data_IF_657727992682
#
_entry.id   IF_657727992682
#
_cell.length_a   1.000
_cell.length_b   1.000
_cell.length_c   1.000
_cell.angle_alpha   90.00
_cell.angle_beta   90.00
_cell.angle_gamma   90.00
#
_symmetry.space_group_name_H-M   'P 1'
#
loop_
_entity.id
_entity.type
_entity.pdbx_description
1 polymer ?
#
# COMPACT_ATOMS: atom_id res chain seq x y z
N UNK A 1 30.76 6.73 3.53
CA UNK A 1 29.14 5.80 2.99
C UNK A 1 29.82 4.58 2.79
N UNK A 2 30.03 3.41 3.05
CA UNK A 2 30.68 2.35 2.80
C UNK A 2 30.26 1.06 1.62
N UNK A 3 31.39 0.94 0.51
CA UNK A 3 31.38 0.14 -0.02
C UNK A 3 30.27 -1.33 -0.75
N UNK A 4 29.84 -1.47 0.53
CA UNK A 4 29.11 -2.64 0.46
C UNK A 4 27.59 -2.72 -0.30
N UNK A 5 27.21 -1.40 -0.59
CA UNK A 5 25.94 -1.48 -1.34
C UNK A 5 26.10 -1.36 -2.88
N UNK A 6 27.66 -1.63 -3.30
CA UNK A 6 27.60 -1.01 -4.69
C UNK A 6 28.18 -3.26 -5.40
N UNK A 7 27.80 -4.21 -4.96
CA UNK A 7 28.21 -5.66 -5.04
C UNK A 7 27.12 -6.49 -4.22
N UNK A 8 25.93 -6.26 -3.68
CA UNK A 8 25.22 -6.90 -3.32
C UNK A 8 23.98 -7.61 -4.18
N UNK A 9 23.20 -8.82 -4.71
CA UNK A 9 21.91 -8.80 -5.32
C UNK A 9 21.67 -7.70 -5.68
N UNK A 10 21.49 -6.90 -4.90
CA UNK A 10 20.49 -5.57 -5.30
C UNK A 10 20.79 -4.36 -5.97
N UNK A 11 22.74 -4.73 -6.57
CA UNK A 11 23.63 -3.95 -7.09
C UNK A 11 22.80 -3.69 -8.92
N UNK A 12 22.08 -4.96 -9.64
CA UNK A 12 21.82 -5.50 -11.18
C UNK A 12 20.54 -5.60 -11.56
N UNK A 13 19.47 -5.25 -10.28
CA UNK A 13 17.55 -4.65 -10.81
C UNK A 13 17.30 -3.42 -10.94
N UNK A 14 17.75 -2.55 -11.68
CA UNK A 14 17.61 -1.45 -12.09
C UNK A 14 15.79 -0.49 -11.67
N UNK A 15 15.23 -2.34 -11.30
CA UNK A 15 13.55 -2.22 -10.45
C UNK A 15 13.99 -2.01 -8.71
N UNK A 16 15.12 -2.29 -8.45
CA UNK A 16 14.70 -2.25 -6.96
C UNK A 16 14.68 -1.03 -6.29
N UNK A 17 14.11 -0.99 -5.63
CA UNK A 17 14.04 0.18 -4.63
C UNK A 17 14.12 -0.09 -2.94
N UNK A 18 15.01 -0.56 -2.83
CA UNK A 18 16.07 -0.29 -1.56
C UNK A 18 15.18 -0.64 -0.42
N UNK A 19 13.58 -1.08 0.17
CA UNK A 19 13.22 -1.03 0.86
C UNK A 19 12.48 -2.53 0.82
N UNK A 20 13.07 -3.39 1.83
CA UNK A 20 12.54 -4.68 2.63
C UNK A 20 11.35 -4.11 3.49
N UNK A 21 10.33 -4.60 2.98
CA UNK A 21 9.28 -4.81 4.29
C UNK A 21 9.45 -5.52 5.41
N UNK A 22 9.58 -6.56 5.45
CA UNK A 22 9.96 -7.31 6.32
C UNK A 22 10.98 -6.35 7.45
N UNK A 23 12.03 -6.35 6.95
CA UNK A 23 12.84 -5.66 7.75
C UNK A 23 12.63 -4.46 8.39
N UNK A 24 11.89 -2.88 7.85
CA UNK A 24 11.82 -1.99 7.61
C UNK A 24 10.28 -2.28 9.26
N UNK A 25 9.78 -2.91 9.03
CA UNK A 25 8.58 -3.58 10.26
C UNK A 25 9.10 -3.73 11.35
N UNK A 26 10.62 -4.47 11.51
CA UNK A 26 11.37 -4.61 12.66
C UNK A 26 12.14 -3.50 12.91
N UNK A 27 12.19 -2.44 11.99
CA UNK A 27 12.42 -1.43 12.67
C UNK A 27 11.64 -0.81 13.39
N UNK A 28 10.45 -0.15 12.70
CA UNK A 28 9.27 -0.07 12.93
C UNK A 28 9.03 -0.40 14.72
N UNK A 29 8.78 -2.26 15.11
CA UNK A 29 8.98 -2.21 16.58
C UNK A 29 9.68 -2.18 17.29
N UNK A 30 11.23 -2.34 17.11
CA UNK A 30 12.07 -2.18 17.88
C UNK A 30 12.14 -0.11 18.49
N UNK A 31 11.50 0.31 17.33
CA UNK A 31 11.29 1.71 18.02
C UNK A 31 10.30 2.24 18.64
N UNK A 32 9.32 1.57 18.25
CA UNK A 32 7.97 1.40 19.35
C UNK A 32 7.97 1.11 20.73
N UNK A 33 9.28 -0.06 20.83
CA UNK A 33 8.97 -0.53 22.18
C UNK A 33 10.20 0.47 22.80
N UNK A 34 11.15 0.55 22.02
CA UNK A 34 12.00 1.71 22.68
C UNK A 34 11.40 3.00 23.18
N UNK A 35 10.68 3.42 22.46
CA UNK A 35 9.61 4.41 23.05
C UNK A 35 8.81 4.17 23.96
N UNK A 36 8.06 3.32 24.01
CA UNK A 36 7.15 2.72 25.21
C UNK A 36 7.81 2.32 26.92
N UNK A 37 9.09 2.06 26.45
CA UNK A 37 10.33 1.33 27.26
C UNK A 37 10.59 3.21 28.35
N UNK A 38 11.14 4.49 27.48
CA UNK A 38 11.30 5.59 27.76
C UNK A 38 9.89 5.98 28.46
N UNK A 39 9.06 6.42 27.51
CA UNK A 39 8.01 6.50 28.72
C UNK A 39 7.84 5.55 29.72
N UNK A 40 7.44 4.35 29.85
CA UNK A 40 7.30 3.74 30.92
C UNK A 40 8.33 3.88 32.39
N UNK A 41 9.75 4.55 31.62
CA UNK A 41 10.76 4.88 32.72
C UNK A 41 10.38 5.95 33.44
N UNK A 42 10.24 6.94 32.71
CA UNK A 42 9.91 8.53 32.74
C UNK A 42 9.09 8.82 33.65
N UNK A 43 7.34 7.34 33.83
CA UNK A 43 6.18 7.75 34.30
C UNK A 43 6.37 7.03 35.57
N UNK A 44 7.85 6.01 35.83
CA UNK A 44 7.61 5.01 37.22
C UNK A 44 9.13 6.30 37.73
N UNK A 45 9.61 6.66 37.50
CA UNK A 45 10.88 7.28 38.14
C UNK A 45 10.44 8.85 38.04
N UNK A 46 9.72 9.27 38.58
CA UNK A 46 9.59 11.06 38.74
C UNK A 46 10.64 11.51 39.53
N UNK A 47 11.66 12.73 39.54
CA UNK A 47 12.77 12.77 40.13
C UNK A 47 12.05 13.39 41.46
N UNK A 48 12.78 13.21 42.71
CA UNK A 48 12.33 13.74 43.49
C UNK A 48 12.48 15.22 43.35
N UNK A 49 11.65 16.33 44.96
CA UNK A 49 12.04 17.92 44.72
C UNK A 49 13.65 18.11 44.88
N UNK A 50 14.27 18.69 44.28
CA UNK A 50 14.95 19.03 44.57
C UNK A 50 16.48 18.82 43.68
N UNK A 51 16.12 17.33 42.97
CA UNK A 51 16.95 16.81 41.88
C UNK A 51 17.01 17.55 40.63
N UNK A 52 17.88 17.64 39.55
CA UNK A 52 18.07 17.76 38.27
C UNK A 52 17.22 17.14 37.84
N UNK A 53 15.93 17.59 36.71
CA UNK A 53 15.12 17.15 36.11
C UNK A 53 15.97 17.21 33.94
N UNK A 54 17.42 17.63 33.92
CA UNK A 54 17.85 17.47 32.85
C UNK A 54 17.81 15.99 31.86
N UNK A 55 17.90 15.47 32.93
CA UNK A 55 18.17 13.92 32.43
C UNK A 55 16.11 13.28 31.73
N UNK A 56 15.54 13.47 32.65
CA UNK A 56 14.22 13.43 32.20
C UNK A 56 13.60 14.40 31.07
N UNK A 57 14.07 15.57 31.05
CA UNK A 57 13.69 16.35 29.68
C UNK A 57 14.92 15.74 28.37
N UNK A 58 15.80 15.19 28.27
CA UNK A 58 16.57 14.65 28.04
C UNK A 58 16.01 13.50 26.98
N UNK A 59 15.74 12.10 27.94
CA UNK A 59 15.00 11.27 27.59
C UNK A 59 13.21 11.73 27.14
N UNK A 60 12.97 12.46 27.49
CA UNK A 60 11.46 12.62 27.44
C UNK A 60 12.07 13.49 25.59
N UNK A 61 12.45 14.14 25.10
CA UNK A 61 12.74 14.61 23.90
C UNK A 61 13.21 13.20 23.06
N UNK A 62 14.13 12.43 22.71
CA UNK A 62 14.28 11.30 22.60
C UNK A 62 13.51 10.61 22.14
N UNK A 63 11.92 10.50 22.98
CA UNK A 63 10.80 9.51 23.23
C UNK A 63 10.29 10.15 22.28
N UNK A 64 10.13 11.39 21.90
CA UNK A 64 9.29 12.53 21.22
C UNK A 64 10.18 12.50 19.72
N UNK A 65 11.12 12.21 19.32
CA UNK A 65 12.06 12.27 18.51
C UNK A 65 11.89 10.91 17.54
N UNK A 66 11.37 9.85 18.56
CA UNK A 66 10.86 8.70 18.37
C UNK A 66 9.96 8.73 17.48
N UNK A 67 8.97 9.09 18.24
CA UNK A 67 7.80 9.43 17.79
C UNK A 67 7.63 9.93 16.68
N UNK A 68 8.15 10.97 16.46
CA UNK A 68 8.49 11.57 15.04
C UNK A 68 8.71 11.18 13.86
N UNK A 69 9.94 9.85 14.54
CA UNK A 69 10.00 8.92 13.18
C UNK A 69 9.40 7.89 12.74
N UNK A 70 8.55 7.79 14.19
CA UNK A 70 8.16 6.75 13.38
C UNK A 70 6.65 6.56 12.46
N UNK A 71 6.19 7.80 12.40
CA UNK A 71 5.17 7.92 11.30
C UNK A 71 5.57 8.13 9.90
N UNK A 72 7.22 8.18 10.20
CA UNK A 72 7.44 8.29 8.50
C UNK A 72 8.40 6.80 8.54
N UNK A 73 8.51 5.92 9.44
CA UNK A 73 9.28 4.74 8.83
C UNK A 73 7.46 3.86 8.55
N UNK A 74 6.89 3.97 9.39
CA UNK A 74 5.54 3.32 9.28
C UNK A 74 5.03 3.66 7.73
N UNK A 75 4.99 5.24 7.12
CA UNK A 75 4.21 5.00 5.77
C UNK A 75 5.15 4.41 4.97
N UNK A 76 6.70 4.35 5.15
CA UNK A 76 7.44 3.63 3.99
C UNK A 76 6.73 2.23 3.98
N UNK A 77 7.04 1.56 4.66
CA UNK A 77 6.51 0.75 5.05
C UNK A 77 5.48 0.23 4.13
N UNK A 78 4.22 1.08 4.32
CA UNK A 78 3.08 0.81 4.19
C UNK A 78 2.79 1.05 2.45
N UNK A 79 3.86 1.98 1.97
CA UNK A 79 4.00 2.20 0.88
C UNK A 79 4.63 0.97 -0.15
N UNK A 80 5.99 0.67 0.44
CA UNK A 80 6.44 -0.99 -0.01
C UNK A 80 5.30 -1.95 0.05
N UNK A 81 4.59 -2.06 0.91
CA UNK A 81 3.41 -2.99 0.96
C UNK A 81 1.97 -2.95 0.44
N UNK A 82 2.02 -1.35 -0.16
CA UNK A 82 1.00 -1.22 -1.13
C UNK A 82 1.38 -1.03 -2.33
N UNK A 83 2.21 -0.89 -2.85
CA UNK A 83 2.73 -0.82 -4.16
C UNK A 83 4.31 -2.12 -4.45
N UNK A 84 4.11 -3.46 -4.25
CA UNK A 84 5.39 -4.23 -4.61
C UNK A 84 5.86 -4.18 -5.88
N UNK A 85 7.26 -3.89 -5.72
CA UNK A 85 8.50 -3.70 -6.81
C UNK A 85 7.57 -5.04 -7.92
N UNK A 86 8.08 -4.94 -9.41
CA UNK A 86 8.27 -6.68 -9.61
C UNK A 86 8.89 -7.19 -9.72
N UNK A 87 10.03 -6.88 -9.10
CA UNK A 87 11.03 -7.61 -8.89
C UNK A 87 10.93 -7.90 -7.46
N UNK A 88 10.62 -9.63 -7.78
CA UNK A 88 10.43 -10.31 -6.13
C UNK A 88 11.68 -10.05 -5.07
N UNK A 89 11.32 -10.02 -4.30
CA UNK A 89 11.89 -10.30 -2.84
C UNK A 89 13.04 -10.91 -2.98
N UNK A 90 14.08 -10.98 -1.86
CA UNK A 90 15.34 -11.69 -2.08
C UNK A 90 15.75 -12.88 -2.49
N UNK A 91 14.51 -13.91 -2.05
CA UNK A 91 14.13 -15.50 -2.24
C UNK A 91 14.10 -15.73 -3.49
N UNK A 92 14.06 -15.07 -4.80
CA UNK A 92 13.84 -15.37 -6.14
C UNK A 92 15.50 -15.70 -6.75
N UNK A 93 15.17 -17.41 -7.13
CA UNK A 93 16.27 -17.77 -8.23
C UNK A 93 16.73 -16.92 -8.93
N UNK A 94 17.94 -16.73 -9.31
CA UNK A 94 18.37 -15.85 -10.52
C UNK A 94 17.71 -16.19 -11.61
N UNK A 95 17.21 -15.49 -12.88
CA UNK A 95 17.13 -15.58 -13.92
C UNK A 95 18.50 -16.24 -15.10
N UNK A 96 18.33 -16.84 -15.88
CA UNK A 96 19.90 -17.71 -16.61
C UNK A 96 20.41 -16.63 -16.93
N UNK A 97 21.38 -16.81 -16.91
CA UNK A 97 22.27 -15.08 -17.45
C UNK A 97 21.96 -15.15 -19.26
N UNK A 98 22.09 -13.94 -20.16
CA UNK A 98 21.63 -14.34 -21.60
C UNK A 98 23.25 -14.93 -21.43
N UNK A 99 23.58 -15.27 -23.12
CA UNK A 99 24.50 -15.86 -23.51
C UNK A 99 25.39 -14.41 -24.68
N UNK A 100 26.60 -14.33 -24.15
CA UNK A 100 27.12 -13.35 -24.67
C UNK A 100 27.04 -13.13 -26.90
N UNK A 101 26.73 -11.85 -27.23
CA UNK A 101 26.59 -11.72 -28.13
C UNK A 101 27.99 -11.31 -28.67
N UNK A 102 28.35 -11.81 -30.27
CA UNK A 102 29.50 -11.71 -31.06
C UNK A 102 29.59 -10.37 -30.98
N UNK A 103 31.16 -10.02 -30.83
CA UNK A 103 31.72 -8.77 -31.22
C UNK A 103 31.22 -8.59 -32.90
N UNK A 104 30.87 -6.90 -33.63
CA UNK A 104 31.15 -6.74 -34.94
C UNK A 104 32.85 -6.12 -35.48
N UNK A 105 33.41 -6.46 -35.95
CA UNK A 105 34.55 -6.02 -36.23
C UNK A 105 34.80 -4.76 -37.70
N UNK A 106 35.10 -4.00 -37.36
CA UNK A 106 35.47 -2.66 -38.66
C UNK A 106 36.84 -2.89 -39.21
N UNK A 107 36.63 -2.97 -40.32
CA UNK A 107 37.72 -2.98 -41.45
C UNK A 107 38.99 -3.70 -41.60
N UNK A 108 38.99 -4.55 -42.61
CA UNK A 108 39.93 -5.08 -43.85
C UNK A 108 41.46 -4.62 -43.92
N UNK A 109 41.92 -5.60 -45.02
CA UNK A 109 41.16 -5.63 -46.28
C UNK A 109 41.91 -6.90 -47.19
N UNK A 110 40.85 -7.05 -48.05
CA UNK A 110 41.71 -8.55 -49.31
C UNK A 110 41.60 -9.50 -49.40
N UNK A 111 40.29 -9.99 -50.72
CA UNK A 111 40.15 -11.39 -51.19
C UNK A 111 38.81 -11.48 -51.46
N UNK A 112 38.44 -11.76 -52.60
CA UNK A 112 37.70 -12.47 -53.03
C UNK A 112 37.84 -13.26 -53.56
N UNK A 113 36.61 -14.55 -54.29
CA UNK A 113 35.51 -14.68 -55.17
C UNK A 113 34.14 -14.97 -54.34
N UNK A 114 33.23 -14.85 -55.24
CA UNK A 114 31.90 -15.61 -55.29
C UNK A 114 32.08 -16.67 -56.40
N UNK A 115 30.82 -17.27 -56.40
CA UNK A 115 29.39 -17.42 -55.73
C UNK A 115 29.01 -19.04 -55.27
N UNK A 116 27.30 -18.94 -55.02
CA UNK A 116 26.62 -19.94 -55.02
C UNK A 116 25.12 -19.68 -54.79
N UNK A 117 23.90 -19.30 -54.78
CA UNK A 117 22.88 -19.55 -54.32
C UNK A 117 22.01 -20.82 -55.15
N UNK A 118 21.16 -21.72 -54.77
CA UNK A 118 19.67 -21.31 -54.42
C UNK A 118 18.99 -22.56 -53.25
N UNK A 119 18.02 -22.74 -52.65
CA UNK A 119 16.42 -21.71 -53.39
C UNK A 119 15.88 -21.57 -52.14
N UNK A 120 14.49 -20.86 -51.99
CA UNK A 120 14.02 -19.96 -51.30
C UNK A 120 12.80 -21.08 -50.73
N UNK A 121 13.24 -20.88 -49.26
CA UNK A 121 11.81 -22.03 -48.37
C UNK A 121 11.33 -20.58 -47.08
N UNK A 122 9.72 -20.94 -47.70
CA UNK A 122 8.88 -20.02 -47.14
C UNK A 122 9.17 -19.44 -45.62
N UNK A 123 8.54 -18.06 -45.44
CA UNK A 123 9.10 -17.21 -44.41
C UNK A 123 7.16 -17.69 -43.65
N UNK A 124 7.70 -17.87 -42.16
CA UNK A 124 6.79 -17.96 -41.37
C UNK A 124 6.18 -16.74 -40.67
N UNK A 125 4.96 -15.96 -41.00
CA UNK A 125 4.27 -14.96 -40.21
C UNK A 125 5.38 -14.37 -39.49
N UNK A 126 5.41 -13.11 -39.33
CA UNK A 126 6.02 -12.35 -37.91
C UNK A 126 4.40 -12.11 -37.46
N UNK A 127 4.64 -12.60 -36.35
CA UNK A 127 3.48 -12.58 -34.91
C UNK A 127 4.04 -11.39 -34.54
N UNK A 128 2.88 -10.21 -34.60
CA UNK A 128 2.92 -9.07 -33.50
C UNK A 128 3.49 -9.46 -31.98
N UNK A 129 4.57 -8.48 -31.58
CA UNK A 129 4.76 -8.90 -29.68
C UNK A 129 3.16 -8.58 -29.06
N UNK A 130 2.79 -9.07 -28.19
CA UNK A 130 1.70 -8.75 -27.87
C UNK A 130 1.65 -7.32 -27.32
N UNK A 131 1.02 -6.21 -27.22
CA UNK A 131 0.54 -5.20 -26.80
C UNK A 131 0.94 -5.42 -25.24
N UNK A 132 1.99 -4.62 -25.23
CA UNK A 132 2.32 -4.48 -23.47
C UNK A 132 0.69 -3.61 -22.55
N UNK A 133 0.89 -4.17 -21.72
CA UNK A 133 -0.51 -3.66 -20.64
C UNK A 133 -0.11 -2.20 -20.31
N UNK A 134 -0.40 -1.33 -19.68
CA UNK A 134 0.16 0.11 -19.33
C UNK A 134 0.72 -0.27 -18.00
N UNK A 135 1.76 0.34 -17.59
CA UNK A 135 2.54 -0.08 -16.86
C UNK A 135 1.72 0.86 -15.33
N UNK A 136 1.40 0.45 -14.49
CA UNK A 136 0.86 1.03 -13.20
C UNK A 136 1.89 2.28 -12.87
N UNK A 137 1.69 3.69 -12.70
CA UNK A 137 2.38 4.07 -12.31
C UNK A 137 1.88 4.00 -10.71
N UNK A 138 3.41 4.60 -10.13
CA UNK A 138 3.31 4.86 -8.55
C UNK A 138 2.37 5.78 -7.84
N UNK A 139 1.57 5.42 -7.03
CA UNK A 139 0.58 6.50 -6.53
C UNK A 139 0.97 7.64 -5.34
N UNK A 140 0.94 8.72 -5.45
CA UNK A 140 1.80 9.49 -4.54
C UNK A 140 2.23 9.98 -2.95
N UNK A 141 1.42 9.67 -2.47
CA UNK A 141 1.08 10.13 -1.29
C UNK A 141 0.32 9.66 0.59
N UNK A 142 0.98 10.50 1.25
CA UNK A 142 0.76 9.66 2.74
C UNK A 142 0.74 10.34 4.03
N UNK A 143 0.15 11.05 4.72
CA UNK A 143 0.15 11.96 5.96
C UNK A 143 1.61 12.40 6.55
N UNK A 144 2.11 13.74 6.51
CA UNK A 144 3.48 14.09 7.22
C UNK A 144 4.87 13.72 6.60
N UNK A 145 4.53 14.23 5.60
CA UNK A 145 5.49 14.94 4.54
C UNK A 145 5.23 14.35 2.83
N UNK A 146 4.24 13.74 2.54
CA UNK A 146 3.53 12.99 1.52
C UNK A 146 1.38 13.16 1.25
N UNK A 147 1.31 13.37 2.33
CA UNK A 147 -0.45 13.48 2.56
C UNK A 147 -1.09 14.29 3.60
N UNK A 148 -2.43 14.74 3.30
CA UNK A 148 -2.98 15.71 3.64
C UNK A 148 -2.66 16.34 4.97
N UNK A 149 -2.65 15.21 5.68
CA UNK A 149 -2.53 15.59 7.34
C UNK A 149 -0.72 15.56 7.84
N UNK A 150 -0.61 16.66 9.26
CA UNK A 150 -0.01 16.61 9.85
C UNK A 150 0.83 15.30 10.39
N UNK A 151 -0.10 14.52 11.08
CA UNK A 151 0.50 13.32 11.89
C UNK A 151 -0.68 12.55 11.28
N UNK A 152 -0.44 11.29 12.29
CA UNK A 152 -1.33 10.13 12.85
C UNK A 152 -2.45 10.45 13.36
N UNK A 153 -2.52 11.46 14.41
CA UNK A 153 -3.60 11.60 15.02
C UNK A 153 -4.03 12.18 14.24
N UNK A 154 -4.04 13.46 13.90
CA UNK A 154 -4.75 14.31 12.84
C UNK A 154 -5.41 13.55 11.74
N UNK A 155 -4.95 12.53 10.82
CA UNK A 155 -5.80 11.56 9.90
C UNK A 155 -6.35 10.68 10.87
N UNK A 156 -6.19 10.19 11.88
CA UNK A 156 -6.93 9.58 12.79
C UNK A 156 -8.46 10.14 13.20
N UNK A 157 -8.11 11.17 13.30
CA UNK A 157 -9.44 12.09 14.24
C UNK A 157 -9.80 13.22 13.04
N UNK A 158 -9.53 12.94 11.01
CA UNK A 158 -10.28 13.35 10.30
C UNK A 158 -11.20 11.99 9.58
N UNK A 159 -10.35 11.30 10.10
CA UNK A 159 -11.20 9.64 9.51
C UNK A 159 -12.33 8.88 10.64
N UNK A 160 -12.24 9.93 11.65
CA UNK A 160 -13.39 9.13 12.75
C UNK A 160 -14.75 10.29 12.34
N UNK A 161 -13.73 11.56 12.32
CA UNK A 161 -15.03 12.71 11.76
C UNK A 161 -16.12 12.60 10.68
N UNK A 162 -15.61 11.82 9.91
CA UNK A 162 -15.61 11.39 8.59
C UNK A 162 -16.68 10.43 8.57
N UNK A 163 -16.27 9.35 9.41
CA UNK A 163 -17.45 8.06 9.41
C UNK A 163 -18.36 8.41 10.38
N UNK A 164 -18.44 9.18 11.33
CA UNK A 164 -19.57 9.75 12.27
C UNK A 164 -20.34 10.78 10.95
N UNK A 165 -19.82 11.02 10.10
CA UNK A 165 -20.97 12.41 9.23
C UNK A 165 -21.46 11.11 8.59
N UNK A 166 -20.75 10.12 7.96
CA UNK A 166 -21.63 8.98 7.05
C UNK A 166 -22.60 8.20 8.12
N UNK A 167 -22.59 8.25 9.09
CA UNK A 167 -23.30 7.26 9.91
C UNK A 167 -24.32 7.79 10.52
N UNK A 168 -24.52 9.53 10.55
CA UNK A 168 -25.43 10.48 10.99
C UNK A 168 -26.33 10.77 9.55
N UNK A 169 -25.71 10.96 8.59
CA UNK A 169 -26.24 10.89 6.92
C UNK A 169 -27.31 9.87 6.58
N UNK A 170 -26.37 8.46 7.07
CA UNK A 170 -27.42 7.51 6.62
C UNK A 170 -28.69 7.44 7.13
N UNK A 171 -28.53 7.57 8.91
CA UNK A 171 -29.65 7.62 10.06
C UNK A 171 -30.85 8.46 9.38
N UNK A 172 -30.27 9.46 9.68
CA UNK A 172 -30.84 10.48 9.32
C UNK A 172 -31.29 10.66 7.89
N UNK A 173 -31.72 9.70 7.14
CA UNK A 173 -31.90 9.50 5.41
C UNK A 173 -31.57 10.76 4.83
N UNK A 174 -30.09 10.94 4.63
CA UNK A 174 -29.43 12.45 4.20
C UNK A 174 -28.59 11.79 3.37
N UNK A 175 -28.27 12.70 2.19
CA UNK A 175 -26.87 12.10 1.47
C UNK A 175 -25.69 12.28 2.45
N UNK A 176 -24.67 11.85 2.16
CA UNK A 176 -23.54 11.30 2.55
C UNK A 176 -22.86 13.29 2.31
N UNK A 177 -22.21 13.85 3.60
CA UNK A 177 -21.81 14.82 2.65
C UNK A 177 -20.59 15.46 1.73
N UNK A 178 -20.97 16.37 1.26
CA UNK A 178 -19.53 16.33 0.05
C UNK A 178 -18.08 16.60 0.63
N UNK A 179 -17.93 17.14 2.34
CA UNK A 179 -17.30 16.98 2.71
C UNK A 179 -16.12 16.05 3.13
N UNK A 180 -17.01 15.08 3.44
CA UNK A 180 -16.54 13.27 3.32
C UNK A 180 -16.06 12.74 1.98
N UNK A 181 -16.77 13.05 0.82
CA UNK A 181 -16.18 12.59 -0.05
C UNK A 181 -14.77 13.55 -0.57
N UNK A 182 -14.91 14.79 -0.52
CA UNK A 182 -13.80 15.37 -0.79
C UNK A 182 -12.25 14.86 0.04
N UNK A 183 -12.61 14.60 1.64
CA UNK A 183 -11.65 14.10 2.01
C UNK A 183 -10.96 12.73 1.83
N UNK A 184 -11.99 11.62 1.16
CA UNK A 184 -11.83 10.48 1.23
C UNK A 184 -11.21 10.49 -0.66
N UNK A 185 -11.81 11.29 -0.77
CA UNK A 185 -11.07 11.18 -2.54
C UNK A 185 -9.50 11.31 -2.01
N UNK A 186 -9.40 12.71 -1.65
CA UNK A 186 -7.81 13.38 -1.18
C UNK A 186 -6.94 12.29 -0.28
N UNK A 187 -7.69 11.47 0.22
CA UNK A 187 -6.85 10.59 1.22
C UNK A 187 -6.87 9.18 1.19
N UNK A 188 -7.05 8.74 0.00
CA UNK A 188 -8.09 6.99 -0.15
C UNK A 188 -7.16 6.34 -0.17
N UNK A 189 -5.47 6.92 -0.76
CA UNK A 189 -4.03 6.52 -0.30
C UNK A 189 -3.41 6.09 0.99
N UNK A 190 -4.28 6.88 2.01
CA UNK A 190 -3.26 7.44 3.33
C UNK A 190 -4.25 6.38 4.35
N UNK A 191 -3.46 5.62 4.53
CA UNK A 191 -2.97 4.28 5.29
C UNK A 191 -3.44 4.94 7.08
N UNK A 192 -3.21 5.85 7.27
CA UNK A 192 -3.63 6.10 8.75
C UNK A 192 -5.14 6.87 8.74
N UNK A 193 -5.47 7.07 7.77
CA UNK A 193 -7.30 7.74 7.47
C UNK A 193 -7.74 6.90 7.03
N UNK A 194 -7.34 5.90 5.87
CA UNK A 194 -8.59 4.79 5.65
C UNK A 194 -8.62 3.33 6.61
N UNK A 195 -7.64 3.10 7.73
CA UNK A 195 -7.62 2.58 8.66
C UNK A 195 -9.02 2.73 9.60
N UNK A 196 -8.44 4.32 9.68
CA UNK A 196 -9.06 4.41 11.11
C UNK A 196 -10.67 4.54 10.77
N UNK A 197 -10.95 5.36 9.01
CA UNK A 197 -12.26 5.30 9.00
C UNK A 197 -13.16 4.25 8.48
N UNK A 198 -12.56 2.77 8.50
CA UNK A 198 -13.09 1.69 8.00
C UNK A 198 -13.43 0.75 9.54
N UNK A 199 -12.37 1.20 10.20
CA UNK A 199 -12.73 0.30 11.79
C UNK A 199 -13.36 0.93 12.15
N UNK A 200 -14.07 2.32 12.49
CA UNK A 200 -14.96 3.31 12.78
C UNK A 200 -16.73 3.20 11.89
N UNK A 201 -16.60 2.99 10.67
CA UNK A 201 -17.72 2.53 9.96
C UNK A 201 -18.44 0.79 10.22
N UNK A 202 -17.22 0.32 10.16
CA UNK A 202 -17.54 -0.94 10.44
C UNK A 202 -18.07 -2.01 8.71
N UNK A 203 -18.60 -3.14 9.15
CA UNK A 203 -19.30 -3.71 8.03
C UNK A 203 -20.49 -3.03 6.89
N UNK A 204 -21.80 -2.52 8.28
CA UNK A 204 -22.71 -2.01 7.78
C UNK A 204 -22.65 -0.32 7.28
N UNK A 205 -21.71 -0.01 7.98
CA UNK A 205 -21.80 2.05 7.72
C UNK A 205 -20.82 2.01 6.13
N UNK A 206 -20.17 0.87 6.22
CA UNK A 206 -19.15 0.93 4.63
C UNK A 206 -20.52 0.37 3.82
N UNK A 207 -21.24 -0.64 3.49
CA UNK A 207 -22.11 -1.08 2.85
C UNK A 207 -22.93 0.28 1.90
N UNK A 208 -23.49 1.04 3.40
CA UNK A 208 -24.58 2.86 3.26
C UNK A 208 -23.56 3.56 2.35
N UNK A 209 -21.79 3.12 3.10
CA UNK A 209 -21.17 4.50 2.42
C UNK A 209 -21.51 3.87 1.00
N UNK A 210 -20.73 2.42 0.60
CA UNK A 210 -21.06 2.18 -0.98
C UNK A 210 -22.63 2.69 -1.72
N UNK A 211 -23.55 2.24 -1.17
CA UNK A 211 -24.84 2.65 -1.53
C UNK A 211 -24.74 4.27 -1.91
N UNK A 212 -24.26 5.30 -1.18
CA UNK A 212 -24.33 6.50 -1.49
C UNK A 212 -23.00 6.74 -2.35
N UNK A 213 -22.06 5.96 -2.80
CA UNK A 213 -21.75 6.40 -3.76
C UNK A 213 -22.30 5.52 -5.17
N UNK A 214 -23.22 4.58 -5.12
CA UNK A 214 -23.73 4.39 -6.30
C UNK A 214 -24.21 5.45 -7.32
N UNK A 215 -23.75 4.87 -8.49
CA UNK A 215 -24.03 5.45 -9.46
C UNK A 215 -23.25 6.55 -9.99
N UNK A 216 -22.17 7.51 -8.93
CA UNK A 216 -20.79 8.21 -9.09
C UNK A 216 -19.91 7.13 -9.22
N UNK A 217 -19.19 7.35 -10.69
CA UNK A 217 -17.73 6.39 -10.47
C UNK A 217 -16.56 7.07 -9.84
N UNK A 218 -16.64 8.40 -9.51
CA UNK A 218 -15.35 9.19 -9.11
C UNK A 218 -15.82 8.61 -7.28
N UNK A 219 -16.88 8.59 -6.86
CA UNK A 219 -16.80 8.34 -5.40
C UNK A 219 -16.57 7.06 -5.09
N UNK A 220 -17.04 5.56 -6.26
CA UNK A 220 -16.81 4.31 -5.81
C UNK A 220 -15.47 4.13 -6.54
N UNK A 221 -14.65 4.73 -7.11
CA UNK A 221 -12.84 4.51 -7.76
C UNK A 221 -12.42 4.64 -5.63
N UNK A 222 -12.35 6.15 -5.23
CA UNK A 222 -12.35 6.58 -4.08
C UNK A 222 -12.81 5.32 -2.89
N UNK A 223 -13.71 4.78 -3.06
CA UNK A 223 -13.82 3.86 -2.14
C UNK A 223 -13.08 2.39 -2.30
N UNK A 224 -13.28 1.79 -3.97
CA UNK A 224 -12.28 0.86 -3.96
C UNK A 224 -10.68 1.20 -3.54
N UNK A 225 -9.98 2.30 -3.79
CA UNK A 225 -8.43 2.46 -3.31
C UNK A 225 -8.42 2.78 -2.35
N UNK A 226 -9.50 3.26 -1.11
CA UNK A 226 -9.74 3.68 0.01
C UNK A 226 -9.36 1.76 1.01
N UNK A 227 -10.70 1.27 0.44
CA UNK A 227 -10.55 -0.51 0.73
C UNK A 227 -9.41 -1.07 0.64
N UNK A 228 -9.08 -1.14 -0.57
CA UNK A 228 -7.07 -1.68 -0.77
C UNK A 228 -6.15 -1.13 -0.03
N UNK A 229 -6.32 0.03 0.45
CA UNK A 229 -5.30 0.69 1.50
C UNK A 229 -5.78 -0.21 2.95
N UNK A 230 -6.61 -0.07 3.06
CA UNK A 230 -7.43 0.03 4.61
C UNK A 230 -7.02 -1.86 4.74
N UNK A 231 -7.56 -2.53 3.80
CA UNK A 231 -7.30 -3.81 3.85
C UNK A 231 -5.39 -4.46 3.97
N UNK A 232 -4.53 -3.81 4.16
CA UNK A 232 -2.76 -3.65 4.67
C UNK A 232 -3.11 -3.13 5.73
N UNK A 233 -3.83 -2.48 6.57
CA UNK A 233 -3.74 -2.28 8.08
C UNK A 233 -4.36 -2.17 8.72
N UNK A 234 -5.58 -3.19 8.42
CA UNK A 234 -6.85 -3.73 9.37
C UNK A 234 -7.43 -4.81 9.18
N UNK A 235 -7.95 -5.46 10.37
CA UNK A 235 -8.26 -7.19 10.04
C UNK A 235 -9.69 -6.83 9.01
N UNK A 236 -9.40 -7.26 7.71
CA UNK A 236 -10.58 -7.25 7.14
C UNK A 236 -10.40 -9.06 6.63
N UNK A 237 -10.73 -9.51 7.56
CA UNK A 237 -11.43 -11.20 8.36
C UNK A 237 -12.75 -11.66 7.32
N UNK A 238 -12.67 -12.91 7.34
CA UNK A 238 -13.97 -13.27 6.92
C UNK A 238 -15.44 -12.88 7.24
N UNK A 239 -15.17 -12.89 8.76
CA UNK A 239 -16.45 -12.39 9.62
C UNK A 239 -16.85 -10.99 9.13
N UNK A 240 -16.10 -10.35 8.93
CA UNK A 240 -16.39 -8.65 8.56
C UNK A 240 -16.84 -8.54 7.68
N UNK A 241 -15.98 -9.46 6.25
CA UNK A 241 -16.59 -9.41 5.18
C UNK A 241 -17.98 -9.76 4.86
N UNK A 242 -17.88 -11.01 5.38
CA UNK A 242 -19.43 -11.70 5.09
C UNK A 242 -19.92 -10.96 5.89
N UNK A 243 -20.22 -10.43 7.08
CA UNK A 243 -21.18 -9.18 7.26
C UNK A 243 -20.95 -7.69 6.56
N UNK A 244 -20.26 -7.18 5.47
CA UNK A 244 -20.17 -6.50 4.89
C UNK A 244 -20.86 -6.97 3.57
N UNK A 245 -20.94 -8.05 3.19
CA UNK A 245 -21.33 -8.35 1.54
C UNK A 245 -22.84 -8.36 2.22
N UNK A 246 -23.20 -8.89 3.83
CA UNK A 246 -24.43 -9.08 4.20
C UNK A 246 -25.15 -7.95 4.14
N UNK A 247 -25.10 -7.30 4.61
CA UNK A 247 -25.21 -5.32 4.77
C UNK A 247 -25.32 -4.79 3.18
N UNK A 248 -24.46 -5.25 2.55
CA UNK A 248 -24.37 -4.52 0.82
C UNK A 248 -25.49 -5.31 0.29
N UNK A 249 -26.28 -6.74 0.76
CA UNK A 249 -27.50 -7.16 0.00
C UNK A 249 -28.54 -6.49 0.33
N UNK A 250 -28.38 -6.08 1.87
CA UNK A 250 -30.04 -5.79 2.20
C UNK A 250 -29.68 -4.43 2.07
N UNK A 251 -28.53 -3.56 1.47
CA UNK A 251 -29.03 -2.24 0.93
C UNK A 251 -29.28 -2.11 -0.55
N UNK A 252 -29.39 -3.25 -0.92
CA UNK A 252 -29.64 -3.38 -2.46
C UNK A 252 -28.58 -3.56 -3.35
N UNK A 253 -26.89 -2.91 -2.86
CA UNK A 253 -25.58 -2.83 -3.33
C UNK A 253 -24.70 -3.78 -3.96
N UNK A 254 -25.18 -5.06 -3.51
CA UNK A 254 -24.48 -6.41 -3.61
C UNK A 254 -23.35 -6.75 -5.03
N UNK A 255 -23.71 -6.28 -5.97
CA UNK A 255 -22.74 -6.28 -6.95
C UNK A 255 -22.07 -5.38 -7.34
N UNK A 256 -22.23 -4.07 -6.52
CA UNK A 256 -21.16 -3.05 -6.98
C UNK A 256 -20.13 -3.66 -5.73
N UNK A 257 -20.36 -4.11 -4.21
CA UNK A 257 -19.61 -4.33 -3.47
C UNK A 257 -18.41 -5.57 -3.97
N UNK A 258 -19.15 -6.53 -4.77
CA UNK A 258 -17.84 -7.21 -5.03
C UNK A 258 -17.03 -6.71 -6.26
N UNK A 259 -17.72 -5.97 -6.98
CA UNK A 259 -17.02 -5.19 -7.64
C UNK A 259 -15.84 -4.24 -7.49
N UNK A 260 -16.25 -3.75 -6.34
CA UNK A 260 -15.30 -2.68 -5.35
C UNK A 260 -13.93 -3.53 -4.47
N UNK A 261 -14.79 -4.99 -4.08
CA UNK A 261 -13.73 -5.58 -3.71
C UNK A 261 -12.74 -6.57 -4.67
N UNK A 262 -13.15 -7.02 -6.00
CA UNK A 262 -12.67 -7.13 -6.70
C UNK A 262 -11.57 -6.56 -7.19
N UNK A 263 -11.72 -5.51 -7.43
CA UNK A 263 -11.00 -4.19 -7.93
C UNK A 263 -9.90 -3.41 -7.70
N UNK A 264 -9.76 -3.48 -6.01
CA UNK A 264 -9.40 -2.84 -4.83
C UNK A 264 -7.96 -3.90 -4.84
N UNK A 265 -6.64 -2.78 -4.67
CA UNK A 265 -5.47 -3.58 -4.78
C UNK A 265 -5.15 -4.08 -3.45
N UNK A 266 -6.33 -5.72 -2.79
CA UNK A 266 -6.34 -6.18 -1.51
C UNK A 266 -5.24 -6.94 -0.96
N UNK A 267 -4.89 -6.71 0.41
CA UNK A 267 -4.07 -7.73 0.96
C UNK A 267 -3.84 -9.01 0.48
N UNK A 268 -2.96 -9.95 0.78
CA UNK A 268 -3.17 -10.91 0.51
C UNK A 268 -4.21 -12.06 1.10
N UNK A 269 -3.91 -11.92 2.56
CA UNK A 269 -5.21 -11.86 3.60
C UNK A 269 -6.42 -11.80 3.60
N UNK A 270 -6.60 -10.71 2.61
CA UNK A 270 -8.09 -9.82 2.47
C UNK A 270 -8.57 -10.55 1.21
N UNK A 271 -7.94 -10.66 0.31
CA UNK A 271 -8.47 -11.85 -0.83
C UNK A 271 -8.68 -12.79 -0.92
N UNK A 272 -7.76 -13.82 -0.24
CA UNK A 272 -8.32 -15.02 0.55
C UNK A 272 -9.63 -14.92 1.17
N UNK A 273 -9.69 -14.20 2.44
CA UNK A 273 -10.94 -13.70 3.02
C UNK A 273 -11.80 -13.76 2.18
N UNK A 274 -11.63 -12.99 1.18
CA UNK A 274 -12.70 -12.69 0.08
C UNK A 274 -13.58 -14.03 -0.77
N UNK A 275 -12.64 -14.54 -0.99
CA UNK A 275 -12.67 -16.01 -1.57
C UNK A 275 -13.94 -16.76 -1.09
N UNK A 276 -13.50 -16.80 0.12
CA UNK A 276 -14.18 -17.92 2.01
C UNK A 276 -15.46 -16.88 1.95
N UNK A 277 -15.57 -15.92 2.04
CA UNK A 277 -16.80 -14.84 2.02
C UNK A 277 -17.60 -15.00 1.12
N UNK A 278 -17.44 -15.19 -0.66
CA UNK A 278 -18.08 -14.98 -1.33
C UNK A 278 -18.23 -16.62 -1.73
N UNK A 279 -17.51 -17.98 -1.24
CA UNK A 279 -18.14 -19.42 -1.25
C UNK A 279 -19.34 -19.27 -0.66
N UNK A 280 -20.26 -19.04 -0.57
CA UNK A 280 -21.61 -19.82 -0.24
C UNK A 280 -21.65 -21.69 0.03
N UNK A 281 -21.77 -21.69 1.38
CA UNK A 281 -22.15 -23.21 1.47
C UNK A 281 -22.99 -23.84 1.58
N UNK A 282 -23.08 -24.78 0.00
CA UNK A 282 -24.41 -24.76 -0.46
C UNK A 282 -24.95 -25.78 0.71
#
# INVERSE_FOLDING_TARGET
>A
MTAQMRTGPAARDPQFRGIDPPALNQVVKQLQDAQNAIQGWLNAHRPPPGVSTAGHRQAAQVAQWAADQLGMLSRRYNYAVTHPSPGGGVDAPPPPAPAPAPGGPGKGPSGAPRPARPPSHEAPVKTAPPTLKPTPQPTPRGAGDIGNFPDRKSAAKAARTDALAVVAAVQDGRPVPDSVWRHLKANADDPDYTEKLYERLGPAATADLLKAAQGDEARLKAVQESVGVASHHMVMDVKWLRAFLAEADRAGVRPVALQVLAGAPMSERARAAIAKATTTVA
#
